data_IF_146387495484
#
_entry.id   IF_146387495484
#
_cell.length_a   1.000
_cell.length_b   1.000
_cell.length_c   1.000
_cell.angle_alpha   90.00
_cell.angle_beta   90.00
_cell.angle_gamma   90.00
#
_symmetry.space_group_name_H-M   'P 1'
#
loop_
_entity.id
_entity.type
_entity.pdbx_description
1 polymer ?
#
# COMPACT_ATOMS: atom_id res chain seq x y z
N UNK A 1 14.04 -8.05 18.01
CA UNK A 1 13.06 -8.76 17.78
C UNK A 1 12.39 -8.37 16.77
N UNK A 2 11.80 -8.21 15.59
CA UNK A 2 10.76 -7.57 14.72
C UNK A 2 9.42 -7.74 14.97
N UNK A 3 8.50 -7.03 15.86
CA UNK A 3 7.60 -7.32 16.26
C UNK A 3 6.41 -8.04 15.29
N UNK A 4 5.93 -9.26 15.55
CA UNK A 4 5.21 -10.11 14.14
C UNK A 4 4.35 -9.22 13.76
N UNK A 5 4.87 -8.89 12.46
CA UNK A 5 4.11 -8.05 11.17
C UNK A 5 2.58 -8.92 11.01
N UNK A 6 1.49 -7.38 12.01
CA UNK A 6 -0.19 -8.18 12.07
C UNK A 6 -0.47 -8.39 10.34
N UNK A 7 0.59 -8.40 9.37
CA UNK A 7 -0.26 -8.30 8.04
C UNK A 7 1.03 -8.87 7.29
N UNK A 8 1.30 -10.26 6.60
CA UNK A 8 2.68 -10.25 5.69
C UNK A 8 2.51 -9.35 4.40
N UNK A 9 4.19 -9.20 4.18
CA UNK A 9 4.39 -8.01 3.52
C UNK A 9 4.03 -8.05 2.20
N UNK A 10 3.45 -9.20 1.28
CA UNK A 10 2.97 -9.96 0.51
C UNK A 10 1.41 -9.15 -0.22
N UNK A 11 0.92 -9.21 1.26
CA UNK A 11 -0.67 -8.78 1.42
C UNK A 11 -0.31 -7.00 1.86
N UNK A 12 0.58 -6.66 2.42
CA UNK A 12 0.79 -4.81 2.73
C UNK A 12 1.08 -4.46 1.09
N UNK A 13 1.85 -4.81 0.56
CA UNK A 13 2.11 -4.86 -1.11
C UNK A 13 1.02 -4.63 -2.03
N UNK A 14 0.27 -5.72 -1.96
CA UNK A 14 -0.62 -6.00 -3.06
C UNK A 14 -1.86 -4.63 -2.84
N UNK A 15 -2.13 -5.09 -1.46
CA UNK A 15 -3.26 -3.92 -0.84
C UNK A 15 -2.55 -2.69 -1.67
N UNK A 16 -1.70 -2.08 -1.06
CA UNK A 16 -0.78 -0.35 -1.26
C UNK A 16 -0.91 -0.48 -2.65
N UNK A 17 -0.29 -1.51 -3.77
CA UNK A 17 -0.24 -0.97 -4.96
C UNK A 17 -2.10 -1.14 -5.77
N UNK A 18 -2.59 -1.59 -5.31
CA UNK A 18 -4.22 -1.97 -5.72
C UNK A 18 -4.94 -0.55 -5.26
N UNK A 19 -4.35 0.18 -3.98
CA UNK A 19 -5.00 1.59 -3.64
C UNK A 19 -4.38 2.54 -4.33
N UNK A 20 -3.02 2.22 -4.98
CA UNK A 20 -2.16 3.43 -5.38
C UNK A 20 -3.38 3.66 -7.09
N UNK A 21 -2.92 2.35 -7.19
CA UNK A 21 -3.63 2.34 -8.61
C UNK A 21 -4.97 2.52 -8.78
N UNK A 22 -6.36 2.42 -7.92
CA UNK A 22 -7.00 2.60 -8.18
C UNK A 22 -7.18 5.06 -7.59
N UNK A 23 -6.56 5.24 -6.88
CA UNK A 23 -6.83 6.53 -7.30
C UNK A 23 -5.83 7.35 -8.00
N UNK A 24 -5.00 6.76 -8.87
CA UNK A 24 -4.85 7.04 -10.17
C UNK A 24 -6.03 7.65 -10.80
N UNK A 25 -7.23 7.06 -10.93
CA UNK A 25 -8.39 7.52 -11.71
C UNK A 25 -9.89 8.25 -10.53
N UNK A 26 -9.75 9.28 -11.17
CA UNK A 26 -10.53 10.31 -10.38
C UNK A 26 -12.16 10.13 -10.15
N UNK A 27 -12.21 8.96 -11.16
CA UNK A 27 -13.76 8.57 -10.49
C UNK A 27 -14.00 7.46 -9.69
N UNK A 28 -12.48 6.75 -9.13
CA UNK A 28 -12.49 5.53 -8.38
C UNK A 28 -11.46 6.35 -7.06
N UNK A 29 -10.98 7.58 -6.98
CA UNK A 29 -10.20 7.86 -5.64
C UNK A 29 -10.99 7.79 -4.84
N UNK A 30 -12.12 8.08 -4.74
CA UNK A 30 -13.37 8.55 -3.34
C UNK A 30 -13.44 7.28 -2.76
N UNK A 31 -12.55 7.01 -1.52
CA UNK A 31 -13.13 5.93 -1.46
C UNK A 31 -12.21 4.65 -1.23
N UNK A 32 -11.60 4.52 -2.22
CA UNK A 32 -10.31 3.34 -2.92
C UNK A 32 -9.88 3.13 -1.78
N UNK A 33 -9.40 3.72 -0.84
CA UNK A 33 -8.57 2.85 0.20
C UNK A 33 -9.42 1.86 1.19
N UNK A 34 -10.63 2.73 1.34
CA UNK A 34 -11.69 1.75 2.05
C UNK A 34 -11.52 -0.09 1.25
N UNK A 35 -12.61 0.40 0.24
CA UNK A 35 -12.94 -0.31 -0.60
C UNK A 35 -12.06 -1.96 -1.01
N UNK A 36 -10.88 -1.50 -1.13
CA UNK A 36 -9.30 -2.46 -1.01
C UNK A 36 -9.29 -2.85 0.15
N UNK A 37 -9.47 -2.34 1.75
CA UNK A 37 -8.98 -2.52 2.76
C UNK A 37 -10.10 -3.34 3.34
N UNK A 38 -11.36 -3.55 2.70
CA UNK A 38 -12.42 -4.13 2.88
C UNK A 38 -12.40 -5.26 2.13
N UNK A 39 -11.75 -5.64 1.00
CA UNK A 39 -11.68 -6.53 -0.40
C UNK A 39 -10.74 -7.11 0.69
N UNK A 40 -9.64 -6.55 1.26
CA UNK A 40 -8.18 -7.68 1.72
C UNK A 40 -8.41 -8.08 3.08
N UNK A 41 -9.44 -8.10 3.92
CA UNK A 41 -9.86 -8.19 5.28
C UNK A 41 -8.04 -6.98 6.14
N UNK A 42 -7.87 -6.04 5.28
CA UNK A 42 -6.78 -4.75 5.85
C UNK A 42 -7.55 -3.75 6.50
N UNK A 43 -6.97 -3.63 7.96
CA UNK A 43 -7.07 -2.13 8.39
C UNK A 43 -7.10 -0.53 7.29
N UNK A 44 -8.43 0.24 7.07
CA UNK A 44 -8.17 1.22 6.57
C UNK A 44 -7.08 2.12 6.68
N UNK A 45 -6.95 2.35 8.01
CA UNK A 45 -5.72 3.70 8.29
C UNK A 45 -4.42 2.74 8.35
N UNK A 46 -4.84 1.32 7.93
CA UNK A 46 -3.20 1.30 8.16
C UNK A 46 -3.12 1.17 6.25
N UNK A 47 -3.96 0.42 5.40
CA UNK A 47 -3.54 1.19 4.54
C UNK A 47 -3.28 2.20 3.72
N UNK A 48 -3.82 3.28 4.33
CA UNK A 48 -3.85 4.70 4.18
C UNK A 48 -2.08 5.39 4.42
N UNK A 49 -1.57 4.61 5.18
CA UNK A 49 -0.43 4.93 5.61
C UNK A 49 0.44 4.05 4.49
N UNK A 50 0.51 2.95 4.60
CA UNK A 50 1.35 1.97 3.40
C UNK A 50 1.03 3.15 1.99
N UNK A 51 0.11 3.45 1.47
CA UNK A 51 -0.19 4.16 0.15
C UNK A 51 0.71 5.48 0.63
N UNK A 52 0.58 5.92 1.42
CA UNK A 52 0.93 7.46 1.47
C UNK A 52 2.54 7.62 1.61
N UNK A 53 2.96 6.20 1.85
CA UNK A 53 4.55 5.89 2.21
C UNK A 53 4.95 5.27 0.67
N UNK A 54 4.23 4.59 -0.56
CA UNK A 54 4.35 4.90 -1.49
C UNK A 54 4.45 5.60 -2.33
N UNK A 55 3.53 6.64 -2.46
CA UNK A 55 3.43 7.78 -2.90
C UNK A 55 4.16 8.80 -2.91
N UNK A 56 5.66 8.70 -1.38
CA UNK A 56 6.25 9.48 -0.97
C UNK A 56 7.36 8.60 -1.73
N UNK A 57 7.50 7.60 -1.73
CA UNK A 57 8.69 7.01 -2.01
C UNK A 57 8.76 6.75 -3.53
N UNK A 58 7.72 6.60 -4.31
CA UNK A 58 7.55 7.26 -5.54
C UNK A 58 8.26 8.39 -6.20
N UNK A 59 7.52 9.34 -5.27
CA UNK A 59 8.10 10.75 -5.67
C UNK A 59 9.70 11.03 -5.25
N UNK A 60 10.21 9.88 -4.71
CA UNK A 60 11.47 10.23 -3.68
C UNK A 60 12.24 9.62 -4.81
N UNK A 61 12.16 8.52 -5.48
CA UNK A 61 12.69 7.36 -6.17
C UNK A 61 12.78 7.96 -7.79
N UNK A 62 13.71 8.56 -7.70
CA UNK A 62 14.11 8.33 -9.84
C UNK A 62 15.11 6.78 -9.38
N UNK A 63 14.02 5.44 -9.53
CA UNK A 63 14.56 4.31 -10.17
C UNK A 63 14.89 3.48 -9.33
N UNK A 64 14.31 2.97 -8.74
CA UNK A 64 14.66 1.73 -7.11
C UNK A 64 13.34 0.93 -6.86
N UNK A 65 13.21 -0.37 -7.82
CA UNK A 65 11.84 -0.74 -7.35
C UNK A 65 11.91 -1.33 -6.36
N UNK A 66 11.18 -1.30 -5.06
CA UNK A 66 10.71 -2.20 -3.73
C UNK A 66 10.95 -3.59 -4.05
N UNK A 67 12.35 -3.83 -3.86
CA UNK A 67 12.55 -5.19 -4.13
C UNK A 67 14.24 -5.56 -2.83
N UNK A 68 14.17 -5.34 -1.91
CA UNK A 68 15.78 -5.45 -1.21
C UNK A 68 14.82 -5.45 0.13
N UNK A 69 14.41 -6.50 1.23
CA UNK A 69 14.70 -6.72 2.30
C UNK A 69 13.80 -8.04 2.68
N UNK A 70 14.34 -9.02 2.11
CA UNK A 70 14.61 -10.12 2.89
C UNK A 70 15.22 -11.42 2.31
N UNK A 71 16.97 -11.55 2.52
CA UNK A 71 17.75 -12.46 1.93
C UNK A 71 18.89 -12.14 2.97
#
# INVERSE_FOLDING_TARGET
>A
MAAPRKYPDELRERATRLAVEARRDPASAGGAIKRIADQLGVHPEALRTWVKQAETDEGTRPGTTTTEAAG
#
